data_IF_126053947055
#
_entry.id   IF_126053947055
#
_cell.length_a   1.000
_cell.length_b   1.000
_cell.length_c   1.000
_cell.angle_alpha   90.00
_cell.angle_beta   90.00
_cell.angle_gamma   90.00
#
_symmetry.space_group_name_H-M   'P 1'
#
loop_
_entity.id
_entity.type
_entity.pdbx_description
1 polymer ?
#
# COMPACT_ATOMS: atom_id res chain seq x y z
N UNK A 1 -59.42 16.32 -37.28
CA UNK A 1 -59.55 16.91 -35.75
C UNK A 1 -57.77 16.95 -35.51
N UNK A 2 -57.11 17.67 -35.75
CA UNK A 2 -57.31 18.89 -35.16
C UNK A 2 -56.44 18.68 -33.71
N UNK A 3 -55.34 19.23 -33.17
CA UNK A 3 -54.90 20.38 -33.42
C UNK A 3 -53.22 20.31 -33.19
N UNK A 4 -52.35 21.14 -32.94
CA UNK A 4 -51.37 21.62 -32.46
C UNK A 4 -50.03 21.22 -31.53
N UNK A 5 -48.89 21.22 -31.88
CA UNK A 5 -47.18 21.82 -32.10
C UNK A 5 -47.78 22.86 -30.74
N UNK A 6 -46.75 23.32 -29.60
CA UNK A 6 -45.98 24.15 -29.24
C UNK A 6 -44.99 23.94 -28.42
N UNK A 7 -43.58 24.06 -28.63
CA UNK A 7 -42.28 24.46 -28.00
C UNK A 7 -42.17 25.90 -27.37
N UNK A 8 -41.72 26.06 -26.48
CA UNK A 8 -40.92 27.22 -26.15
C UNK A 8 -40.81 27.40 -24.18
N UNK A 9 -39.49 27.27 -24.10
CA UNK A 9 -38.54 28.46 -23.56
C UNK A 9 -38.56 29.24 -21.84
N UNK A 10 -37.73 28.68 -21.71
CA UNK A 10 -36.76 29.49 -20.28
C UNK A 10 -37.60 30.24 -19.23
N UNK A 11 -36.75 30.53 -18.39
CA UNK A 11 -36.72 31.56 -16.83
C UNK A 11 -37.82 30.86 -15.94
N UNK A 12 -37.18 31.11 -14.46
CA UNK A 12 -35.75 32.22 -14.02
C UNK A 12 -35.70 31.69 -12.32
N UNK A 13 -34.05 32.24 -12.35
CA UNK A 13 -33.76 32.42 -11.24
C UNK A 13 -34.12 33.44 -10.24
N UNK A 14 -34.23 33.13 -9.13
CA UNK A 14 -34.34 33.82 -7.84
C UNK A 14 -35.11 33.45 -6.88
N UNK A 15 -34.65 33.46 -5.62
CA UNK A 15 -35.77 33.37 -4.44
C UNK A 15 -34.31 32.77 -3.14
N UNK A 16 -33.66 34.03 -2.60
CA UNK A 16 -32.84 34.09 -1.56
C UNK A 16 -34.09 35.37 -0.64
N UNK A 17 -34.15 34.93 0.08
CA UNK A 17 -34.41 36.05 1.59
C UNK A 17 -34.34 35.33 2.60
N UNK A 18 -34.05 34.91 3.79
CA UNK A 18 -34.56 34.63 5.23
C UNK A 18 -33.87 35.91 6.48
N UNK A 19 -34.62 36.29 6.94
CA UNK A 19 -34.37 37.87 7.10
C UNK A 19 -33.94 37.96 8.77
N UNK A 20 -33.74 38.69 9.31
CA UNK A 20 -33.65 39.02 10.89
C UNK A 20 -33.51 38.65 12.07
N UNK A 21 -32.29 39.30 12.39
CA UNK A 21 -31.31 39.10 13.68
C UNK A 21 -32.59 39.57 15.05
N UNK A 22 -32.62 38.97 16.03
CA UNK A 22 -33.04 39.42 17.43
C UNK A 22 -32.23 39.04 18.41
N UNK A 23 -30.98 40.31 18.63
CA UNK A 23 -30.56 39.87 19.71
C UNK A 23 -30.89 40.68 20.44
N UNK A 24 -30.70 40.64 22.12
CA UNK A 24 -31.06 41.53 23.03
C UNK A 24 -29.91 40.79 24.48
N UNK A 25 -29.23 41.50 24.76
CA UNK A 25 -28.45 41.61 26.22
C UNK A 25 -28.49 41.48 27.08
N UNK A 26 -27.35 41.13 27.63
CA UNK A 26 -27.31 41.12 29.43
C UNK A 26 -25.85 41.02 29.85
N UNK A 27 -25.05 41.47 30.95
CA UNK A 27 -23.81 42.06 30.65
C UNK A 27 -22.92 41.37 32.00
N UNK A 28 -21.77 40.79 31.41
CA UNK A 28 -20.37 41.32 32.11
C UNK A 28 -20.22 40.14 33.28
N UNK A 29 -19.19 39.89 34.25
CA UNK A 29 -17.48 39.33 33.56
C UNK A 29 -17.22 38.56 34.60
N UNK A 30 -15.96 38.06 34.04
CA UNK A 30 -15.42 37.42 34.94
C UNK A 30 -15.00 36.88 36.04
N UNK A 31 -14.54 35.61 36.61
CA UNK A 31 -14.21 34.79 38.07
C UNK A 31 -13.00 33.96 37.47
N UNK A 32 -12.25 34.08 38.29
CA UNK A 32 -10.61 33.03 38.40
C UNK A 32 -11.70 32.44 39.84
N UNK A 33 -11.21 31.35 39.62
CA UNK A 33 -11.31 30.33 40.90
C UNK A 33 -10.20 29.36 40.94
N UNK A 34 -8.64 30.47 41.47
CA UNK A 34 -7.72 29.01 41.81
C UNK A 34 -7.89 28.41 42.88
N UNK A 35 -7.24 27.03 43.26
CA UNK A 35 -6.79 26.28 43.71
C UNK A 35 -7.61 25.86 45.32
N UNK A 36 -7.12 24.40 45.06
CA UNK A 36 -7.02 23.55 46.31
C UNK A 36 -8.51 23.43 46.58
N UNK A 37 -8.32 22.01 46.49
CA UNK A 37 -9.08 20.88 47.56
C UNK A 37 -8.56 19.30 46.87
N UNK A 38 -7.81 18.83 47.15
CA UNK A 38 -7.31 17.37 47.81
C UNK A 38 -7.28 16.52 47.21
N UNK A 39 -5.97 16.68 46.01
CA UNK A 39 -5.68 15.10 44.97
C UNK A 39 -5.41 14.31 45.83
N UNK A 40 -6.01 13.48 46.38
CA UNK A 40 -5.41 12.10 47.15
C UNK A 40 -5.07 11.16 45.98
N UNK A 41 -4.02 9.99 46.18
CA UNK A 41 -3.42 9.35 45.00
C UNK A 41 -4.40 8.16 45.28
N UNK A 42 -5.36 7.64 44.66
CA UNK A 42 -5.97 6.44 44.58
C UNK A 42 -4.91 5.17 44.28
N UNK A 43 -4.51 4.58 45.34
CA UNK A 43 -3.01 3.60 45.16
C UNK A 43 -3.17 2.84 43.73
N UNK A 44 -2.56 2.62 43.20
CA UNK A 44 -1.72 2.07 42.16
C UNK A 44 -2.16 0.85 41.58
N UNK A 45 -2.70 0.10 42.90
CA UNK A 45 -2.62 -1.52 42.76
C UNK A 45 -3.37 -2.04 42.71
N UNK A 46 -4.93 -1.58 43.03
CA UNK A 46 -6.41 -2.01 42.79
C UNK A 46 -6.62 -3.05 41.19
N UNK A 47 -5.89 -2.03 39.81
CA UNK A 47 -6.04 -2.60 38.65
C UNK A 47 -5.60 -3.55 38.36
N UNK A 48 -4.45 -3.91 39.47
CA UNK A 48 -3.32 -5.13 39.01
C UNK A 48 -4.04 -6.44 39.31
N UNK A 49 -4.52 -6.34 40.66
CA UNK A 49 -5.02 -6.98 41.58
C UNK A 49 -6.95 -7.68 40.99
N UNK A 50 -7.09 -6.91 40.39
CA UNK A 50 -8.22 -7.32 39.45
C UNK A 50 -8.25 -8.20 38.23
N UNK A 51 -7.00 -7.97 37.64
CA UNK A 51 -6.96 -9.06 36.32
C UNK A 51 -6.60 -10.01 37.15
N UNK A 52 -5.52 -9.88 37.57
CA UNK A 52 -4.91 -11.65 38.98
C UNK A 52 -6.18 -12.36 39.12
N UNK A 53 -6.96 -11.57 39.50
CA UNK A 53 -8.40 -12.29 39.96
C UNK A 53 -9.35 -12.75 38.86
N UNK A 54 -9.54 -11.82 37.84
CA UNK A 54 -9.90 -12.08 36.67
C UNK A 54 -9.58 -13.22 35.66
N UNK A 55 -8.28 -13.52 35.83
CA UNK A 55 -7.31 -14.78 35.50
C UNK A 55 -7.29 -15.96 36.19
N UNK A 56 -7.56 -15.51 37.33
CA UNK A 56 -7.37 -17.02 38.06
C UNK A 56 -8.49 -17.52 38.23
N UNK A 57 -10.03 -17.06 38.07
CA UNK A 57 -11.74 -17.16 38.00
C UNK A 57 -12.19 -17.53 36.55
N UNK A 58 -11.22 -17.45 35.88
CA UNK A 58 -11.49 -17.83 34.38
C UNK A 58 -11.19 -19.46 34.10
N UNK A 59 -10.09 -19.92 34.62
CA UNK A 59 -10.02 -21.38 34.12
C UNK A 59 -11.03 -22.28 34.92
N UNK A 60 -11.89 -21.88 35.44
CA UNK A 60 -13.20 -23.34 35.43
C UNK A 60 -14.51 -22.74 34.89
N UNK A 61 -14.89 -21.91 34.29
CA UNK A 61 -15.86 -21.63 33.53
C UNK A 61 -16.14 -21.70 32.12
N UNK A 62 -16.36 -22.68 31.62
CA UNK A 62 -17.02 -23.08 30.18
C UNK A 62 -18.25 -21.84 30.22
N UNK A 63 -18.15 -21.05 29.81
CA UNK A 63 -18.56 -19.68 29.42
C UNK A 63 -18.85 -19.63 28.08
N UNK A 64 -19.35 -20.25 26.85
CA UNK A 64 -20.23 -20.11 25.40
C UNK A 64 -20.34 -18.37 25.44
N UNK A 65 -19.64 -17.65 25.19
CA UNK A 65 -19.08 -16.30 24.53
C UNK A 65 -19.28 -16.38 23.24
N UNK A 66 -20.65 -16.46 22.23
CA UNK A 66 -20.82 -16.14 20.90
C UNK A 66 -21.02 -14.59 21.72
N UNK A 67 -19.51 -14.13 21.75
CA UNK A 67 -19.69 -12.32 21.55
C UNK A 67 -19.06 -12.30 20.06
N UNK A 68 -20.41 -12.46 19.25
CA UNK A 68 -19.92 -11.92 17.92
C UNK A 68 -19.78 -10.58 17.49
N UNK A 69 -18.33 -9.55 17.95
CA UNK A 69 -18.52 -8.37 16.50
C UNK A 69 -16.88 -8.25 16.92
N UNK A 70 -16.29 -8.96 16.68
CA UNK A 70 -14.86 -7.85 16.78
C UNK A 70 -14.85 -7.62 14.59
N UNK A 71 -14.28 -6.30 15.15
CA UNK A 71 -14.23 -5.43 13.99
C UNK A 71 -13.11 -6.16 12.41
N UNK A 72 -13.93 -7.38 12.30
CA UNK A 72 -13.20 -8.13 11.39
C UNK A 72 -13.01 -7.42 9.79
N UNK A 73 -13.83 -6.00 9.54
CA UNK A 73 -13.89 -5.57 8.31
C UNK A 73 -12.50 -4.97 7.94
N UNK A 74 -12.16 -3.82 9.46
CA UNK A 74 -11.06 -2.86 9.11
C UNK A 74 -9.75 -3.20 8.90
N UNK A 75 -9.32 -4.52 9.94
CA UNK A 75 -8.16 -5.02 9.88
C UNK A 75 -8.04 -6.65 9.35
N UNK A 76 -8.65 -7.21 8.75
CA UNK A 76 -8.38 -8.17 7.53
C UNK A 76 -8.38 -7.64 6.47
N UNK A 77 -9.44 -6.34 5.68
CA UNK A 77 -8.37 -5.77 4.75
C UNK A 77 -7.55 -5.14 4.56
N UNK A 78 -7.39 -4.56 6.12
CA UNK A 78 -5.58 -4.38 6.05
C UNK A 78 -4.39 -5.63 5.26
N UNK A 79 -4.98 -6.38 6.36
CA UNK A 79 -3.86 -7.97 6.63
C UNK A 79 -4.28 -8.36 5.43
N UNK A 80 -5.26 -8.57 4.50
CA UNK A 80 -4.92 -8.99 2.86
C UNK A 80 -4.00 -7.98 2.25
N UNK A 81 -4.22 -6.69 2.18
CA UNK A 81 -3.86 -5.80 1.73
C UNK A 81 -2.05 -5.60 1.78
N UNK A 82 -1.70 -6.18 3.17
CA UNK A 82 -0.42 -6.25 3.73
C UNK A 82 0.33 -7.28 2.71
N UNK A 83 -0.39 -8.37 3.16
CA UNK A 83 -0.29 -10.12 2.45
C UNK A 83 0.15 -9.60 0.65
N UNK A 84 -0.60 -9.36 -0.12
CA UNK A 84 -0.26 -8.72 -1.40
C UNK A 84 0.70 -7.84 -2.15
N UNK A 85 1.00 -6.99 -0.95
CA UNK A 85 2.23 -5.65 -1.15
C UNK A 85 3.13 -6.96 -0.70
N UNK A 86 3.47 -7.77 -0.08
CA UNK A 86 4.73 -8.50 0.98
C UNK A 86 4.91 -9.63 0.05
N UNK A 87 4.04 -10.10 -0.97
CA UNK A 87 3.77 -11.11 -2.06
C UNK A 87 4.54 -10.46 -3.37
N UNK A 88 4.23 -9.48 -3.93
CA UNK A 88 4.39 -8.56 -5.03
C UNK A 88 6.07 -8.26 -4.79
N UNK A 89 6.30 -7.88 -3.68
CA UNK A 89 8.00 -7.82 -3.34
C UNK A 89 8.87 -8.71 -3.42
N UNK A 90 8.54 -10.12 -2.85
CA UNK A 90 8.78 -11.31 -2.68
C UNK A 90 9.10 -11.70 -4.49
N UNK A 91 7.87 -11.81 -5.33
CA UNK A 91 7.11 -12.22 -6.35
C UNK A 91 8.66 -11.72 -7.45
N UNK A 92 8.28 -10.26 -7.25
CA UNK A 92 9.45 -9.29 -7.96
C UNK A 92 11.20 -9.78 -7.72
N UNK A 93 11.79 -9.68 -6.55
CA UNK A 93 12.55 -10.24 -5.93
C UNK A 93 12.99 -11.63 -6.79
N UNK A 94 12.28 -12.58 -6.51
CA UNK A 94 12.87 -13.57 -7.29
C UNK A 94 12.88 -13.82 -8.64
N UNK A 95 11.73 -13.39 -9.55
CA UNK A 95 11.90 -13.08 -10.51
C UNK A 95 13.13 -12.29 -11.81
N UNK A 96 13.87 -11.79 -10.72
CA UNK A 96 15.25 -10.96 -10.82
C UNK A 96 16.29 -11.82 -10.72
N UNK A 97 16.09 -13.36 -10.14
CA UNK A 97 16.86 -13.76 -10.17
C UNK A 97 17.87 -14.21 -12.10
N UNK A 98 16.80 -14.16 -12.66
CA UNK A 98 16.66 -14.68 -14.01
C UNK A 98 17.96 -13.77 -14.91
N UNK A 99 18.64 -12.58 -13.76
CA UNK A 99 19.52 -11.69 -14.57
C UNK A 99 20.80 -12.27 -14.28
N UNK A 100 21.11 -13.42 -13.21
CA UNK A 100 22.39 -14.57 -13.72
C UNK A 100 22.20 -14.64 -14.64
N UNK A 101 21.52 -15.18 -15.35
CA UNK A 101 21.58 -15.99 -16.62
C UNK A 101 22.25 -14.88 -17.60
N UNK A 102 21.59 -13.73 -17.70
CA UNK A 102 22.22 -13.23 -18.31
C UNK A 102 23.73 -12.49 -18.44
N UNK A 103 23.78 -12.11 -17.41
CA UNK A 103 25.34 -12.35 -16.79
C UNK A 103 26.09 -13.44 -17.37
N UNK A 104 25.97 -14.77 -16.87
CA UNK A 104 26.75 -15.92 -17.10
C UNK A 104 26.50 -15.88 -18.98
N UNK A 105 25.98 -15.36 -19.71
CA UNK A 105 25.68 -15.65 -20.89
C UNK A 105 26.56 -14.86 -21.17
N UNK A 106 26.83 -13.40 -21.23
CA UNK A 106 26.96 -12.15 -21.49
C UNK A 106 29.19 -12.90 -21.35
N UNK A 107 29.44 -13.41 -20.39
CA UNK A 107 30.48 -13.60 -19.69
C UNK A 107 30.82 -14.94 -20.75
N UNK A 108 30.35 -15.85 -21.05
CA UNK A 108 30.16 -16.83 -21.91
C UNK A 108 30.61 -16.97 -23.33
N UNK A 109 29.93 -15.63 -23.96
CA UNK A 109 30.23 -15.08 -24.96
C UNK A 109 31.24 -14.26 -25.30
N UNK A 110 31.60 -13.28 -24.40
CA UNK A 110 32.88 -12.73 -24.40
C UNK A 110 34.04 -13.76 -24.18
N UNK A 111 34.10 -14.63 -23.41
CA UNK A 111 35.10 -15.60 -23.13
C UNK A 111 35.52 -16.39 -24.22
N UNK A 112 34.41 -17.13 -25.18
CA UNK A 112 34.77 -17.46 -26.50
C UNK A 112 35.00 -16.96 -27.50
N UNK A 113 34.42 -15.67 -27.55
CA UNK A 113 35.50 -14.24 -28.78
C UNK A 113 36.82 -14.19 -28.30
N UNK A 114 37.37 -13.66 -27.18
CA UNK A 114 38.56 -13.84 -26.82
C UNK A 114 39.47 -15.22 -26.89
N UNK A 115 38.92 -16.17 -26.91
CA UNK A 115 39.23 -17.17 -26.95
C UNK A 115 40.12 -17.44 -28.83
N UNK A 116 38.35 -17.17 -29.45
CA UNK A 116 38.42 -17.57 -30.62
C UNK A 116 38.98 -16.01 -31.70
N UNK A 117 39.56 -15.45 -31.32
CA UNK A 117 40.35 -14.44 -31.75
C UNK A 117 41.75 -15.00 -31.50
N UNK A 118 42.39 -15.48 -30.54
CA UNK A 118 43.47 -15.45 -29.76
C UNK A 118 43.96 -17.16 -30.90
N UNK A 119 42.63 -17.61 -31.42
CA UNK A 119 43.21 -18.83 -32.59
C UNK A 119 43.64 -18.34 -33.72
N UNK A 120 42.70 -17.76 -33.94
CA UNK A 120 42.74 -16.92 -35.65
C UNK A 120 42.30 -15.40 -35.19
N UNK A 121 43.52 -14.38 -35.40
CA UNK A 121 43.21 -12.86 -35.16
C UNK A 121 42.60 -12.25 -36.41
N UNK A 122 42.77 -12.93 -37.80
CA UNK A 122 42.38 -12.89 -39.09
C UNK A 122 40.48 -12.43 -39.44
N UNK A 123 39.93 -13.68 -38.30
CA UNK A 123 38.68 -13.35 -38.40
C UNK A 123 37.81 -12.29 -37.29
N UNK A 124 38.78 -12.04 -36.68
CA UNK A 124 38.52 -10.83 -35.35
C UNK A 124 36.63 -9.90 -35.75
N UNK A 125 37.03 -9.28 -36.88
CA UNK A 125 35.75 -8.67 -37.33
C UNK A 125 34.48 -9.55 -37.55
N UNK A 126 34.71 -10.71 -38.04
CA UNK A 126 33.40 -11.57 -38.13
C UNK A 126 32.90 -11.80 -36.34
N UNK A 127 33.94 -12.64 -36.28
CA UNK A 127 33.71 -13.09 -34.84
C UNK A 127 33.11 -11.78 -33.58
N UNK A 128 33.62 -10.82 -34.03
CA UNK A 128 33.16 -9.81 -33.19
C UNK A 128 31.56 -9.55 -33.34
N UNK A 129 31.33 -9.09 -34.40
CA UNK A 129 29.82 -9.26 -35.23
C UNK A 129 28.97 -10.32 -34.56
N UNK A 130 28.93 -11.36 -34.60
CA UNK A 130 28.80 -12.64 -33.71
C UNK A 130 28.59 -12.60 -32.33
N UNK A 131 29.50 -12.15 -31.78
CA UNK A 131 29.49 -12.19 -30.33
C UNK A 131 28.61 -10.91 -29.96
N UNK A 132 28.56 -9.57 -30.88
CA UNK A 132 28.01 -8.42 -30.45
C UNK A 132 26.33 -9.11 -30.60
N UNK A 133 26.06 -9.97 -31.94
CA UNK A 133 24.78 -10.54 -31.79
C UNK A 133 24.62 -11.54 -30.61
N UNK A 134 24.91 -12.10 -29.96
CA UNK A 134 25.03 -13.49 -28.87
C UNK A 134 24.77 -11.90 -27.61
N UNK A 135 25.64 -11.67 -27.63
CA UNK A 135 25.06 -10.50 -26.30
C UNK A 135 24.37 -9.61 -26.26
N UNK A 136 23.95 -8.98 -27.40
CA UNK A 136 22.11 -8.89 -27.84
C UNK A 136 21.13 -9.82 -27.07
N UNK A 137 21.29 -10.73 -27.77
CA UNK A 137 20.38 -11.81 -27.10
C UNK A 137 20.25 -12.24 -25.40
N UNK A 138 22.14 -12.06 -25.24
CA UNK A 138 21.88 -12.43 -23.78
C UNK A 138 20.95 -11.23 -22.71
N UNK A 139 21.39 -10.01 -23.35
CA UNK A 139 20.72 -9.00 -23.15
C UNK A 139 19.07 -8.99 -22.89
N UNK A 140 19.08 -9.12 -24.33
CA UNK A 140 17.18 -9.34 -24.32
C UNK A 140 16.59 -10.00 -23.40
N UNK A 141 17.07 -11.53 -22.97
CA UNK A 141 16.50 -12.60 -21.81
C UNK A 141 16.96 -11.69 -20.86
N UNK A 142 17.93 -11.20 -20.36
CA UNK A 142 17.79 -10.47 -18.76
C UNK A 142 17.17 -9.32 -18.81
N UNK A 143 16.64 -8.37 -19.81
CA UNK A 143 15.37 -7.36 -19.94
C UNK A 143 14.61 -7.83 -19.89
N UNK A 144 13.86 -9.02 -20.58
CA UNK A 144 12.60 -9.59 -20.40
C UNK A 144 12.42 -10.06 -18.84
N UNK A 145 13.55 -10.58 -18.74
CA UNK A 145 13.29 -10.93 -16.89
C UNK A 145 13.10 -9.81 -15.98
N UNK A 146 13.75 -8.77 -16.09
CA UNK A 146 13.32 -7.62 -15.72
C UNK A 146 12.05 -6.81 -15.89
N UNK A 147 11.61 -7.34 -17.14
CA UNK A 147 10.25 -6.41 -17.78
C UNK A 147 9.21 -7.06 -16.67
N UNK A 148 9.51 -8.63 -16.05
CA UNK A 148 8.72 -9.32 -15.40
C UNK A 148 8.58 -8.67 -14.21
N UNK A 149 9.67 -8.43 -13.87
CA UNK A 149 10.01 -8.09 -12.27
C UNK A 149 9.31 -6.78 -12.25
N UNK A 150 9.40 -5.82 -12.96
CA UNK A 150 8.82 -4.31 -13.05
C UNK A 150 6.75 -3.98 -13.09
N UNK A 151 6.73 -5.57 -14.11
CA UNK A 151 5.03 -5.89 -13.94
C UNK A 151 5.14 -6.11 -12.86
N UNK A 152 5.73 -6.94 -11.84
CA UNK A 152 5.15 -7.30 -10.78
C UNK A 152 5.01 -6.38 -9.44
N UNK A 153 5.79 -4.93 -9.68
CA UNK A 153 6.04 -4.31 -8.62
C UNK A 153 5.19 -3.29 -9.16
N UNK A 154 5.10 -3.03 -10.09
CA UNK A 154 4.40 -1.62 -10.47
C UNK A 154 3.18 -1.55 -11.46
N UNK A 155 2.65 -2.98 -11.69
CA UNK A 155 1.47 -3.29 -12.70
C UNK A 155 0.28 -3.77 -11.90
N UNK A 156 1.12 -5.15 -11.13
CA UNK A 156 0.22 -5.43 -9.78
C UNK A 156 0.44 -4.85 -8.61
#
# INVERSE_FOLDING_TARGET
MSVATKLSVTLARRGAVQSGRFMSTTHAPARIQSSILRQTPAVRNGLILNSVRASLGSSMGSSITPGAMQSRGIVAESAAGALIAAAKMQGAGLATVGLAGAGVGIGTVFGALIQGVARNPALRGQLFSYAILGFAFAEATGLFALMVAFMLLFAY
#
